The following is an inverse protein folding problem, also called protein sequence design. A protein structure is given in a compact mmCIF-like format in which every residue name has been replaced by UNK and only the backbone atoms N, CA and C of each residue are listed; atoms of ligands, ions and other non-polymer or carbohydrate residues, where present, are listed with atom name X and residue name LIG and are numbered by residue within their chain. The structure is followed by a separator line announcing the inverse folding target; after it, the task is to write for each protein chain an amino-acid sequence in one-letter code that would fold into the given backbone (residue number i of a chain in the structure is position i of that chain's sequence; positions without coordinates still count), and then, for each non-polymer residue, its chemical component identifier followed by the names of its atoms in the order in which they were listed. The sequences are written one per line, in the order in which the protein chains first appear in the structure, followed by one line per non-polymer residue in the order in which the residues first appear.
data_IF_865078674651
#
_entry.id   IF_865078674651
#
_cell.length_a   1.000
_cell.length_b   1.000
_cell.length_c   1.000
_cell.angle_alpha   90.00
_cell.angle_beta   90.00
_cell.angle_gamma   90.00
#
_symmetry.space_group_name_H-M   'P 1'
#
loop_
_entity.id
_entity.type
_entity.pdbx_description
1 polymer ?
#
# COMPACT_ATOMS: atom_id res chain seq x y z
N UNK A 1 -5.38 -2.69 20.21
CA UNK A 1 -3.81 -3.23 19.99
C UNK A 1 -3.62 -4.45 19.67
N UNK A 2 -4.45 -5.32 19.49
CA UNK A 2 -4.46 -6.80 18.83
C UNK A 2 -4.16 -7.08 17.83
N UNK A 3 -4.30 -6.42 16.36
CA UNK A 3 -4.13 -6.23 15.03
C UNK A 3 -2.51 -6.41 14.83
N UNK A 4 -1.84 -5.87 15.28
CA UNK A 4 -0.10 -5.53 14.96
C UNK A 4 0.54 -6.69 15.14
N UNK A 5 -0.46 -7.53 16.41
CA UNK A 5 1.09 -8.66 16.91
C UNK A 5 0.86 -10.52 15.45
N UNK A 6 -0.23 -10.14 14.64
CA UNK A 6 -0.41 -10.98 13.90
C UNK A 6 0.12 -10.88 12.62
N UNK A 7 0.55 -9.90 12.15
CA UNK A 7 1.76 -9.30 11.21
C UNK A 7 2.97 -9.48 11.55
N UNK A 8 3.75 -9.79 12.36
CA UNK A 8 4.84 -10.04 12.62
C UNK A 8 5.89 -10.99 12.67
N UNK A 9 4.02 -12.27 13.25
CA UNK A 9 5.24 -13.62 13.46
C UNK A 9 5.06 -14.24 12.00
N UNK A 10 4.21 -13.92 10.65
CA UNK A 10 4.38 -14.39 9.35
C UNK A 10 5.59 -14.00 9.06
N UNK A 11 6.53 -13.34 9.43
CA UNK A 11 7.84 -13.11 8.61
C UNK A 11 9.26 -14.01 9.24
N UNK A 12 9.09 -14.61 10.45
CA UNK A 12 9.82 -15.35 10.80
C UNK A 12 9.98 -17.31 10.74
N UNK A 13 9.48 -17.47 10.27
CA UNK A 13 9.39 -19.00 9.46
C UNK A 13 10.24 -19.31 8.36
N UNK A 14 10.12 -18.50 7.09
CA UNK A 14 10.95 -18.82 6.05
C UNK A 14 12.65 -18.17 5.82
N UNK A 15 13.22 -18.69 6.77
CA UNK A 15 14.49 -19.04 7.03
C UNK A 15 15.78 -20.13 7.22
N UNK A 16 14.74 -21.08 7.06
CA UNK A 16 15.25 -22.61 7.22
C UNK A 16 15.15 -23.45 5.60
N UNK A 17 15.54 -23.43 4.58
CA UNK A 17 15.85 -24.27 3.99
C UNK A 17 17.42 -24.07 2.89
N UNK A 18 18.83 -24.12 2.86
CA UNK A 18 19.27 -24.23 2.23
C UNK A 18 20.53 -25.78 2.40
N UNK A 19 20.26 -26.64 1.39
CA UNK A 19 21.50 -27.50 1.15
C UNK A 19 21.07 -27.81 -0.45
N UNK A 20 22.10 -27.49 -1.58
CA UNK A 20 22.86 -28.64 -1.77
C UNK A 20 22.16 -29.92 -3.53
N UNK A 21 22.79 -29.25 -4.13
CA UNK A 21 24.09 -30.34 -4.82
C UNK A 21 24.69 -30.36 -6.66
N UNK A 22 24.84 -29.84 -6.53
CA UNK A 22 26.24 -30.24 -7.60
C UNK A 22 26.03 -31.64 -8.70
N UNK A 23 25.95 -31.47 -9.89
CA UNK A 23 26.15 -32.80 -10.79
C UNK A 23 26.75 -32.59 -12.16
N UNK A 24 28.00 -32.53 -12.19
CA UNK A 24 28.57 -32.22 -13.94
C UNK A 24 28.35 -33.79 -14.20
N UNK A 25 28.27 -33.60 -15.32
CA UNK A 25 28.66 -35.48 -16.47
C UNK A 25 29.01 -34.37 -18.03
N UNK A 26 29.73 -34.25 -18.19
CA UNK A 26 30.35 -34.31 -19.58
C UNK A 26 30.42 -35.43 -20.90
N UNK A 27 29.45 -35.69 -21.55
CA UNK A 27 29.92 -36.36 -22.81
C UNK A 27 30.02 -36.06 -24.22
N UNK A 28 30.79 -36.11 -24.95
CA UNK A 28 31.11 -35.86 -25.94
C UNK A 28 30.64 -36.81 -27.34
N UNK A 29 30.64 -36.13 -28.12
CA UNK A 29 31.14 -36.31 -30.14
C UNK A 29 30.28 -37.15 -31.04
N UNK A 30 30.55 -36.00 -31.96
CA UNK A 30 30.09 -36.65 -33.50
C UNK A 30 28.33 -36.90 -34.02
N UNK A 31 28.26 -35.79 -34.63
CA UNK A 31 28.52 -35.53 -36.11
C UNK A 31 27.42 -36.52 -36.95
N UNK A 32 26.61 -35.95 -37.92
CA UNK A 32 26.43 -35.80 -39.30
C UNK A 32 25.28 -35.14 -40.11
N UNK A 33 25.37 -34.87 -41.31
CA UNK A 33 24.98 -34.05 -42.17
C UNK A 33 23.42 -34.82 -43.21
N UNK A 34 21.98 -34.37 -42.94
CA UNK A 34 21.68 -34.33 -44.13
C UNK A 34 20.71 -33.31 -44.05
N UNK A 35 20.79 -33.29 -45.72
CA UNK A 35 19.89 -31.98 -46.02
C UNK A 35 18.56 -32.91 -46.84
N UNK A 36 17.35 -32.47 -46.59
CA UNK A 36 15.86 -32.35 -47.22
C UNK A 36 15.18 -30.98 -47.32
N UNK A 37 15.18 -30.84 -48.22
CA UNK A 37 14.10 -29.51 -48.33
C UNK A 37 12.99 -30.05 -47.63
N UNK A 38 11.87 -28.57 -47.56
CA UNK A 38 10.82 -28.56 -46.21
C UNK A 38 9.67 -28.88 -46.73
N UNK A 39 9.07 -29.58 -46.15
CA UNK A 39 7.52 -30.29 -46.52
C UNK A 39 6.68 -29.15 -45.62
N UNK A 40 6.14 -28.20 -46.41
CA UNK A 40 4.79 -27.12 -45.31
C UNK A 40 3.95 -28.10 -44.64
N UNK A 41 3.93 -28.17 -43.07
CA UNK A 41 2.94 -28.56 -42.96
C UNK A 41 1.93 -27.05 -42.69
N UNK A 42 0.69 -26.90 -43.25
CA UNK A 42 0.07 -26.12 -42.85
C UNK A 42 -0.32 -25.70 -40.96
N UNK A 43 0.16 -24.83 -40.79
CA UNK A 43 -0.07 -24.36 -39.42
C UNK A 43 -0.97 -23.90 -39.24
N UNK A 44 -2.32 -23.77 -38.64
CA UNK A 44 -3.66 -23.33 -38.30
C UNK A 44 -3.19 -22.04 -37.32
N UNK A 45 -2.43 -21.19 -38.31
CA UNK A 45 -2.16 -20.25 -37.21
C UNK A 45 -3.11 -19.04 -36.96
N UNK A 46 -4.58 -19.33 -36.64
CA UNK A 46 -5.33 -18.60 -36.20
C UNK A 46 -6.56 -19.27 -35.40
N UNK A 47 -6.25 -19.75 -34.06
CA UNK A 47 -7.42 -20.05 -33.39
C UNK A 47 -6.89 -20.51 -31.70
N UNK A 48 -5.51 -19.67 -31.25
CA UNK A 48 -5.82 -19.19 -29.67
C UNK A 48 -6.02 -17.56 -29.34
N UNK A 49 -6.62 -17.25 -30.06
CA UNK A 49 -7.59 -16.36 -29.43
C UNK A 49 -8.57 -16.85 -27.98
N UNK A 50 -7.53 -17.51 -27.05
CA UNK A 50 -7.92 -17.54 -26.20
C UNK A 50 -8.49 -16.46 -24.96
N UNK A 51 -9.42 -16.19 -25.40
CA UNK A 51 -10.25 -15.31 -24.69
C UNK A 51 -10.90 -16.25 -23.12
N UNK A 52 -9.34 -16.65 -22.60
CA UNK A 52 -10.00 -16.73 -21.20
C UNK A 52 -9.73 -16.26 -20.79
N UNK A 53 -11.21 -15.37 -20.15
CA UNK A 53 -11.15 -14.43 -19.21
C UNK A 53 -11.85 -14.62 -17.81
N UNK A 54 -10.55 -15.37 -16.90
CA UNK A 54 -9.62 -15.80 -16.10
C UNK A 54 -9.27 -14.89 -15.54
N UNK A 55 -9.76 -13.94 -14.82
CA UNK A 55 -9.23 -12.96 -13.64
C UNK A 55 -8.45 -13.55 -12.90
N UNK A 56 -6.96 -13.57 -12.70
CA UNK A 56 -5.93 -13.54 -12.80
C UNK A 56 -6.27 -12.95 -11.32
N UNK A 57 -6.00 -14.14 -9.79
CA UNK A 57 -6.01 -13.50 -8.75
C UNK A 57 -4.80 -12.23 -8.59
N UNK A 58 -3.79 -12.54 -8.71
CA UNK A 58 -2.56 -11.63 -9.32
C UNK A 58 -3.68 -9.87 -9.87
N UNK A 59 -4.22 -9.96 -10.84
CA UNK A 59 -4.91 -9.00 -11.22
C UNK A 59 -6.06 -8.02 -10.47
N UNK A 60 -6.84 -9.50 -9.34
CA UNK A 60 -7.67 -9.09 -8.79
C UNK A 60 -7.18 -7.77 -7.32
N UNK A 61 -5.98 -8.84 -7.09
CA UNK A 61 -5.57 -8.02 -5.73
C UNK A 61 -4.89 -6.74 -6.08
N UNK A 62 -4.33 -7.03 -7.19
CA UNK A 62 -3.11 -5.16 -7.60
C UNK A 62 -4.64 -4.08 -7.66
N UNK A 63 -6.00 -4.91 -8.48
CA UNK A 63 -6.91 -3.05 -8.71
C UNK A 63 -7.15 -3.22 -7.18
N UNK A 64 -7.78 -3.96 -6.31
CA UNK A 64 -8.05 -3.52 -5.30
C UNK A 64 -7.14 -2.85 -4.01
N UNK A 65 -6.11 -3.04 -4.51
CA UNK A 65 -4.80 -3.03 -3.76
C UNK A 65 -4.96 -1.19 -3.86
N UNK A 66 -4.62 -1.03 -5.03
CA UNK A 66 -4.32 0.26 -5.76
C UNK A 66 -5.92 1.17 -5.22
N UNK A 67 -7.19 0.77 -6.08
CA UNK A 67 -8.11 1.50 -4.93
C UNK A 67 -8.42 1.26 -4.03
N UNK A 68 -8.32 0.43 -3.06
CA UNK A 68 -8.22 0.62 -1.59
C UNK A 68 -7.24 2.13 -0.98
N UNK A 69 -6.02 2.10 -1.47
CA UNK A 69 -5.33 2.96 -0.82
C UNK A 69 -5.65 4.11 -1.37
N UNK A 70 -5.92 4.33 -2.85
CA UNK A 70 -6.36 5.53 -3.60
C UNK A 70 -7.60 6.60 -3.03
N UNK A 71 -8.49 5.22 -2.40
CA UNK A 71 -9.50 5.54 -1.54
C UNK A 71 -9.09 6.48 -0.47
N UNK A 72 -8.42 5.49 0.47
CA UNK A 72 -7.25 6.30 1.54
C UNK A 72 -6.80 7.18 1.50
N UNK A 73 -6.25 7.52 0.50
CA UNK A 73 -5.57 8.55 0.15
C UNK A 73 -6.34 10.14 -0.11
N UNK A 74 -7.91 9.34 -1.25
CA UNK A 74 -8.56 10.69 -1.10
C UNK A 74 -9.15 10.93 -0.50
N UNK A 75 -9.61 10.36 0.93
CA UNK A 75 -10.52 10.50 2.47
C UNK A 75 -9.42 11.12 3.02
N UNK A 76 -7.98 11.14 3.05
CA UNK A 76 -6.99 11.78 3.95
C UNK A 76 -7.02 13.08 3.53
N UNK A 77 -6.86 13.62 1.91
CA UNK A 77 -6.45 14.97 1.24
C UNK A 77 -7.74 15.52 1.16
N UNK A 78 -9.51 15.25 1.19
CA UNK A 78 -10.68 16.02 1.13
C UNK A 78 -10.89 16.32 2.91
N UNK A 79 -10.57 15.43 3.56
CA UNK A 79 -10.23 16.09 4.69
C UNK A 79 -9.92 17.09 5.23
N UNK A 80 -8.36 17.36 4.59
CA UNK A 80 -7.44 18.33 5.31
C UNK A 80 -8.45 20.01 4.09
N UNK A 81 -8.74 19.39 3.16
CA UNK A 81 -8.02 20.25 1.85
C UNK A 81 -9.82 21.13 1.97
N UNK A 82 -11.23 20.43 2.43
CA UNK A 82 -12.12 20.73 2.36
C UNK A 82 -12.81 20.64 3.90
N UNK A 83 -12.54 19.78 4.68
CA UNK A 83 -12.85 19.77 5.99
C UNK A 83 -12.69 20.62 6.72
N UNK A 84 -11.39 20.92 7.10
CA UNK A 84 -10.33 21.37 8.18
C UNK A 84 -10.81 23.03 7.77
N UNK A 85 -10.30 23.74 6.30
CA UNK A 85 -10.86 25.06 6.58
C UNK A 85 -12.45 25.33 7.02
N UNK A 86 -13.15 24.48 6.92
CA UNK A 86 -14.76 24.67 7.43
C UNK A 86 -14.88 24.63 9.07
N UNK A 87 -14.03 23.70 9.44
CA UNK A 87 -14.13 23.32 10.35
C UNK A 87 -13.46 24.41 11.59
N UNK A 88 -12.16 25.15 11.14
CA UNK A 88 -11.49 26.21 11.80
C UNK A 88 -12.61 27.48 11.94
N UNK A 89 -13.78 27.57 11.51
CA UNK A 89 -14.09 28.87 11.31
C UNK A 89 -15.08 28.92 12.91
N UNK A 90 -15.17 27.53 13.78
CA UNK A 90 -16.18 27.23 14.65
C UNK A 90 -14.91 27.74 16.15
N UNK A 91 -16.03 28.09 17.19
CA UNK A 91 -15.02 28.53 18.38
C UNK A 91 -14.29 27.47 19.00
N UNK A 92 -13.30 27.79 19.65
CA UNK A 92 -12.60 26.81 20.00
C UNK A 92 -12.76 25.56 20.70
N UNK A 93 -13.67 25.46 21.69
CA UNK A 93 -14.26 24.10 22.71
C UNK A 93 -15.29 23.08 21.24
N UNK A 94 -16.09 23.76 20.48
CA UNK A 94 -16.57 23.25 19.29
C UNK A 94 -15.45 22.87 18.50
N UNK A 95 -14.54 23.37 18.07
CA UNK A 95 -13.38 23.33 17.17
C UNK A 95 -13.16 21.61 17.64
N UNK A 96 -12.45 21.67 19.49
CA UNK A 96 -11.81 20.32 19.31
C UNK A 96 -13.02 18.95 19.07
N UNK A 97 -14.25 19.43 19.72
CA UNK A 97 -15.13 18.27 19.45
C UNK A 97 -15.66 17.93 18.02
N UNK A 98 -15.86 18.70 17.17
CA UNK A 98 -15.96 18.60 15.72
C UNK A 98 -14.82 18.13 15.40
N UNK A 99 -13.62 18.19 15.57
CA UNK A 99 -12.40 17.51 15.06
C UNK A 99 -12.34 16.66 15.79
N UNK A 100 -12.29 15.74 16.96
CA UNK A 100 -12.91 14.24 17.62
C UNK A 100 -13.58 13.47 16.92
N UNK A 101 -14.59 13.59 16.84
CA UNK A 101 -15.98 13.43 15.80
C UNK A 101 -15.05 13.02 14.26
N UNK A 102 -14.19 14.00 13.89
CA UNK A 102 -14.00 13.49 12.31
C UNK A 102 -13.07 12.58 12.23
N UNK A 103 -11.96 12.58 13.22
CA UNK A 103 -10.66 11.75 13.74
C UNK A 103 -11.54 10.47 13.76
N UNK A 104 -12.14 10.57 14.66
CA UNK A 104 -12.37 8.27 15.20
C UNK A 104 -13.44 8.38 14.68
N UNK A 105 -14.34 9.00 13.32
CA UNK A 105 -14.88 8.35 12.30
C UNK A 105 -14.20 8.17 10.74
N UNK A 106 -12.68 8.64 10.58
CA UNK A 106 -12.03 9.32 9.68
C UNK A 106 -10.80 7.97 10.02
N UNK A 107 -10.33 7.21 11.63
CA UNK A 107 -9.52 6.61 11.66
C UNK A 107 -9.53 5.51 10.66
N UNK A 108 -10.64 4.78 11.34
CA UNK A 108 -10.75 2.78 11.22
C UNK A 108 -11.20 2.82 9.77
N UNK A 109 -11.93 3.30 9.04
CA UNK A 109 -11.64 3.36 7.46
C UNK A 109 -10.16 3.46 6.92
N UNK A 110 -10.28 4.41 6.74
CA UNK A 110 -8.55 4.83 6.15
C UNK A 110 -7.28 3.68 6.72
N UNK A 111 -7.44 3.63 7.97
CA UNK A 111 -6.62 2.57 8.80
C UNK A 111 -6.47 1.30 7.99
N UNK A 112 -8.00 0.96 7.63
CA UNK A 112 -8.31 -0.38 7.28
C UNK A 112 -8.08 -0.57 5.64
N UNK A 113 -8.33 0.30 4.87
CA UNK A 113 -8.25 0.23 3.58
C UNK A 113 -6.33 0.65 3.40
N UNK A 114 -5.63 1.29 3.94
CA UNK A 114 -4.09 1.15 4.09
C UNK A 114 -3.60 0.00 4.33
N UNK A 115 -3.58 -1.26 5.53
CA UNK A 115 -3.21 -1.88 5.92
C UNK A 115 -3.53 -3.40 5.20
N UNK A 116 -4.90 -3.09 4.76
CA UNK A 116 -5.58 -4.36 3.76
C UNK A 116 -5.16 -4.03 2.02
N UNK A 117 -4.34 -3.00 1.37
CA UNK A 117 -3.72 -2.71 0.34
C UNK A 117 -2.35 -2.98 0.46
N UNK A 118 -1.91 -2.44 1.75
CA UNK A 118 -0.23 -2.75 2.20
C UNK A 118 -0.06 -4.15 2.00
N UNK A 119 -0.70 -5.16 2.53
CA UNK A 119 -0.77 -6.65 2.55
C UNK A 119 -0.89 -6.97 1.43
N UNK A 120 -1.64 -6.63 0.59
CA UNK A 120 -1.93 -6.83 -1.25
C UNK A 120 -0.67 -6.88 -1.73
N UNK A 121 0.25 -5.73 -1.16
CA UNK A 121 1.27 -5.02 -2.09
C UNK A 121 2.44 -5.72 -1.56
N UNK A 122 2.45 -6.10 -0.79
CA UNK A 122 3.25 -7.17 -0.08
C UNK A 122 2.90 -8.77 -0.18
N UNK A 123 1.98 -8.79 -0.64
CA UNK A 123 1.79 -10.58 -1.46
C UNK A 123 2.59 -10.48 -3.30
N UNK A 124 2.27 -9.48 -3.49
CA UNK A 124 2.19 -8.62 -5.14
C UNK A 124 3.70 -9.08 -5.45
N UNK A 125 5.06 -8.30 -4.75
CA UNK A 125 6.26 -8.33 -4.32
C UNK A 125 6.85 -9.91 -4.00
N UNK A 126 5.97 -10.65 -3.08
CA UNK A 126 6.12 -12.06 -2.91
C UNK A 126 6.40 -13.08 -3.91
N UNK A 127 5.47 -12.87 -4.87
CA UNK A 127 5.33 -13.34 -5.77
C UNK A 127 5.82 -13.20 -7.40
N UNK A 128 6.58 -11.78 -6.72
CA UNK A 128 7.82 -11.79 -7.74
C UNK A 128 9.31 -11.93 -7.62
N UNK A 129 9.54 -12.70 -6.46
CA UNK A 129 10.53 -12.81 -5.49
C UNK A 129 11.29 -14.28 -6.51
N UNK A 130 12.40 -14.02 -7.05
CA UNK A 130 13.66 -15.14 -7.94
C UNK A 130 13.20 -14.73 -9.38
N UNK A 131 12.20 -13.79 -9.28
CA UNK A 131 12.23 -13.41 -11.64
C UNK A 131 13.31 -12.24 -11.43
N UNK A 132 14.50 -12.09 -11.92
CA UNK A 132 15.42 -11.27 -12.58
C UNK A 132 14.74 -10.84 -13.13
N UNK A 133 13.96 -10.66 -13.98
CA UNK A 133 13.02 -10.00 -15.21
C UNK A 133 11.84 -9.02 -14.48
N UNK A 134 12.17 -9.42 -13.31
CA UNK A 134 10.95 -8.53 -12.46
C UNK A 134 11.56 -7.68 -10.90
N UNK A 135 12.64 -7.24 -11.26
CA UNK A 135 13.27 -6.69 -10.04
C UNK A 135 12.47 -5.18 -10.05
N UNK A 136 12.42 -4.93 -10.96
CA UNK A 136 11.94 -3.56 -10.81
C UNK A 136 10.36 -3.41 -10.20
N UNK A 137 9.55 -3.65 -10.65
CA UNK A 137 8.04 -4.27 -10.37
C UNK A 137 8.30 -4.62 -8.96
N UNK A 138 8.74 -5.61 -8.02
CA UNK A 138 8.98 -6.45 -6.77
C UNK A 138 9.62 -4.92 -6.15
N UNK A 139 10.50 -4.16 -6.68
CA UNK A 139 10.75 -3.44 -5.75
C UNK A 139 9.53 -2.28 -5.69
N UNK A 140 9.24 -1.95 -6.66
CA UNK A 140 7.72 -1.34 -6.85
C UNK A 140 6.89 -1.18 -5.73
N UNK A 141 5.94 -2.51 -5.70
CA UNK A 141 5.25 -3.56 -4.91
C UNK A 141 5.72 -2.98 -3.36
N UNK A 142 7.59 -3.53 -3.19
CA UNK A 142 7.72 -3.04 -2.19
C UNK A 142 7.66 -1.39 -1.41
N UNK A 143 8.01 -1.13 -2.14
CA UNK A 143 8.32 0.65 -1.77
C UNK A 143 6.42 1.11 -1.38
N UNK A 144 5.58 0.85 -2.57
CA UNK A 144 4.32 0.57 -2.44
C UNK A 144 3.52 0.35 -0.83
N UNK A 145 3.86 -1.06 -0.32
CA UNK A 145 4.03 -1.66 0.55
C UNK A 145 4.31 -0.98 1.92
N UNK A 146 5.13 -0.58 1.91
CA UNK A 146 6.14 0.48 2.84
C UNK A 146 5.19 1.77 3.36
N UNK A 147 5.11 2.23 1.99
CA UNK A 147 4.50 3.48 1.76
C UNK A 147 2.93 3.28 2.44
N UNK A 148 2.20 2.15 2.39
CA UNK A 148 0.62 1.84 3.02
C UNK A 148 1.05 1.13 4.76
N UNK A 149 1.78 1.04 4.92
CA UNK A 149 2.10 0.49 6.38
C UNK A 149 2.45 1.63 7.28
N UNK A 150 3.72 2.24 6.60
CA UNK A 150 4.38 3.48 7.23
C UNK A 150 3.32 4.38 7.78
N UNK A 151 1.92 4.56 7.39
CA UNK A 151 0.70 5.48 7.81
C UNK A 151 0.73 4.96 9.38
N UNK A 152 0.76 3.80 10.13
CA UNK A 152 0.46 3.67 11.53
C UNK A 152 2.05 4.19 12.30
N UNK A 153 2.96 4.00 11.99
CA UNK A 153 4.88 4.41 12.70
C UNK A 153 4.25 5.87 12.60
N UNK A 154 3.95 6.47 11.30
CA UNK A 154 3.80 8.11 10.69
C UNK A 154 2.90 8.68 11.33
N UNK A 155 1.69 8.33 12.26
CA UNK A 155 0.88 8.62 12.70
C UNK A 155 1.40 9.21 14.45
N UNK A 156 1.77 7.32 14.74
CA UNK A 156 2.18 7.39 16.61
C UNK A 156 3.07 8.46 16.67
N UNK A 157 4.35 8.48 15.32
CA UNK A 157 5.22 9.08 15.70
C UNK A 157 5.42 10.71 15.88
N UNK A 158 4.73 11.09 14.58
CA UNK A 158 4.73 12.41 14.57
C UNK A 158 3.47 13.22 14.98
N UNK A 159 2.00 12.40 15.14
CA UNK A 159 0.70 12.99 15.38
C UNK A 159 0.38 12.65 16.38
N UNK A 160 1.24 11.99 17.58
CA UNK A 160 0.28 11.34 18.51
C UNK A 160 0.45 12.35 19.34
N UNK A 161 1.36 13.28 20.04
CA UNK A 161 1.20 14.11 20.92
C UNK A 161 0.32 15.31 20.68
N UNK A 162 0.02 15.25 19.21
CA UNK A 162 -0.88 16.49 19.04
C UNK A 162 -1.96 15.96 18.98
N UNK A 163 -3.12 14.53 18.94
CA UNK A 163 -3.70 13.74 18.90
C UNK A 163 -4.19 14.01 20.51
N UNK A 164 -3.49 13.49 21.01
CA UNK A 164 -3.56 13.22 22.54
C UNK A 164 -4.27 14.67 23.41
N UNK A 165 -3.16 15.64 22.84
CA UNK A 165 -3.60 17.08 23.26
C UNK A 165 -4.99 17.66 22.56
N UNK A 166 -5.28 17.29 21.82
CA UNK A 166 -6.47 17.47 21.10
C UNK A 166 -7.79 16.92 21.78
N UNK A 167 -7.56 15.66 22.17
CA UNK A 167 -8.44 14.68 23.13
C UNK A 167 -8.68 15.17 24.09
N UNK A 168 -7.79 15.48 24.75
CA UNK A 168 -7.95 15.81 26.17
C UNK A 168 -8.66 17.00 26.25
N UNK A 169 -8.72 18.13 25.17
CA UNK A 169 -9.39 19.42 25.00
C UNK A 169 -10.73 19.12 24.51
N UNK A 170 -10.88 18.32 23.58
CA UNK A 170 -11.87 17.82 23.18
C UNK A 170 -12.84 16.97 24.65
N UNK A 171 -12.55 16.16 25.51
CA UNK A 171 -13.22 15.92 26.72
C UNK A 171 -13.25 16.98 27.64
N UNK A 172 -12.36 17.41 27.95
CA UNK A 172 -12.76 18.31 29.24
C UNK A 172 -13.38 19.73 28.71
N UNK A 173 -13.80 20.48 27.76
CA UNK A 173 -14.69 21.56 27.16
C UNK A 173 -14.14 22.85 27.61
N UNK A 174 -12.78 22.64 28.45
CA UNK A 174 -12.39 23.70 29.06
C UNK A 174 -11.27 24.22 27.49
N UNK A 175 -11.32 25.11 26.64
CA UNK A 175 -10.53 25.44 25.68
C UNK A 175 -9.56 26.52 26.53
N UNK A 176 -8.55 26.39 27.58
CA UNK A 176 -7.57 26.90 27.42
C UNK A 176 -6.74 27.30 26.73
N UNK A 177 -7.35 28.42 26.11
CA UNK A 177 -6.59 28.90 24.85
C UNK A 177 -7.79 28.83 23.71
N UNK A 178 -8.17 29.74 23.10
CA UNK A 178 -8.74 29.93 21.59
C UNK A 178 -7.21 29.61 20.52
N UNK A 179 -6.42 30.46 20.80
CA UNK A 179 -5.62 30.61 19.28
C UNK A 179 -4.57 29.35 19.74
N UNK A 180 -4.68 28.80 20.58
CA UNK A 180 -3.83 27.53 20.52
C UNK A 180 -4.75 26.16 20.48
N UNK A 181 -5.97 26.28 20.32
CA UNK A 181 -6.89 24.93 19.97
C UNK A 181 -7.05 25.08 18.11
N UNK A 182 -7.05 26.16 17.67
CA UNK A 182 -6.81 26.75 16.63
C UNK A 182 -5.43 25.90 15.49
N UNK A 183 -4.00 26.34 16.13
CA UNK A 183 -3.08 25.94 16.03
C UNK A 183 -2.60 24.39 15.95
N UNK A 184 -3.00 24.03 17.16
CA UNK A 184 -3.14 22.19 17.29
C UNK A 184 -3.80 21.52 16.17
N UNK A 185 -5.14 21.82 15.83
CA UNK A 185 -6.14 21.63 15.03
C UNK A 185 -5.07 21.83 13.52
N UNK A 186 -4.77 22.91 13.40
CA UNK A 186 -4.27 23.42 11.76
C UNK A 186 -2.70 22.63 11.63
N UNK A 187 -2.16 22.53 12.51
CA UNK A 187 -0.51 21.27 12.68
C UNK A 187 -1.41 20.13 12.34
N UNK A 188 -2.34 19.52 12.84
CA UNK A 188 -2.67 18.23 12.51
C UNK A 188 -3.17 17.94 11.25
N UNK A 189 -3.84 19.03 10.66
CA UNK A 189 -4.16 19.26 9.23
C UNK A 189 -2.52 19.27 8.46
N UNK A 190 -1.85 19.34 8.61
CA UNK A 190 -0.71 19.83 8.35
C UNK A 190 -0.10 18.10 7.83
N UNK A 191 0.06 17.55 9.26
CA UNK A 191 0.40 16.35 9.10
C UNK A 191 -0.65 14.97 8.57
N UNK A 192 -1.86 15.26 8.79
CA UNK A 192 -2.82 14.82 7.97
C UNK A 192 -2.75 14.82 6.05
N UNK A 193 -2.66 16.12 5.67
CA UNK A 193 -2.06 16.36 4.75
C UNK A 193 -1.02 15.17 4.20
N UNK A 194 -0.03 15.19 4.32
CA UNK A 194 1.40 14.59 4.20
C UNK A 194 1.21 12.88 4.26
N UNK A 195 0.05 12.54 5.40
CA UNK A 195 -0.39 11.25 5.86
C UNK A 195 -1.02 10.73 4.35
N UNK A 196 -1.93 11.67 3.64
CA UNK A 196 -3.02 11.85 2.35
C UNK A 196 -1.71 11.88 0.99
N UNK A 197 -0.48 12.43 1.43
CA UNK A 197 0.64 12.51 -0.20
C UNK A 197 1.19 10.63 0.27
N UNK A 198 1.71 10.77 1.10
CA UNK A 198 2.17 9.61 1.59
C UNK A 198 1.56 7.70 0.98
N UNK A 199 -0.04 8.25 1.23
CA UNK A 199 -0.88 7.09 0.60
C UNK A 199 -0.86 7.06 -1.05
N UNK A 200 -1.15 8.32 -1.40
CA UNK A 200 -1.80 8.43 -2.85
C UNK A 200 -0.03 8.35 -3.58
N UNK A 201 1.12 8.43 -3.10
CA UNK A 201 2.49 7.81 -3.84
C UNK A 201 2.86 5.96 -3.65
N UNK A 202 2.03 5.50 -2.30
CA UNK A 202 1.61 4.29 -2.49
C UNK A 202 0.81 3.81 -3.78
N UNK A 203 -0.22 4.72 -3.49
CA UNK A 203 -1.08 3.80 -5.02
C UNK A 203 -0.25 4.32 -6.50
N UNK A 204 0.85 5.37 -6.91
CA UNK A 204 0.94 5.69 -7.90
C UNK A 204 2.63 4.31 -8.07
N UNK A 205 2.86 4.17 -6.92
CA UNK A 205 4.05 3.09 -6.60
C UNK A 205 3.22 1.38 -7.45
N UNK A 206 2.02 1.42 -6.77
CA UNK A 206 1.44 0.74 -6.83
C UNK A 206 1.00 0.27 -8.73
N UNK A 207 0.65 1.46 -9.11
CA UNK A 207 0.42 1.88 -10.69
C UNK A 207 1.28 1.42 -11.76
N UNK A 208 2.61 1.65 -10.80
CA UNK A 208 3.88 2.05 -12.04
C UNK A 208 4.37 0.73 -12.05
N UNK A 209 4.01 -0.27 -11.16
CA UNK A 209 4.51 -1.74 -10.67
C UNK A 209 4.06 -2.37 -12.00
N UNK A 210 2.70 -2.28 -12.28
CA UNK A 210 1.97 -2.88 -13.30
C UNK A 210 2.49 -2.52 -14.66
N UNK A 211 3.03 -1.46 -14.81
CA UNK A 211 3.18 -0.95 -16.09
C UNK A 211 4.93 -1.25 -16.76
N UNK A 212 5.39 -1.37 -15.46
CA UNK A 212 6.83 -2.18 -15.86
C UNK A 212 6.99 -3.63 -16.11
#
# INVERSE_FOLDING_TARGET
MHLVYILVLFTSECSHHRSASSFRKSRTKHATTSILPPIFPFTPSYLYFRMESTISLSSLLHSYSVLAVTLAAGSNLSTTIMSLPSLQLSPAPLLATQWKLLFDNGMIPVVTLSMSSGAGFAILAGLRHGDNGAVVQRNLYVCAAVAAFGLAPYTRLLMGTNIDTLEKRAKEGKGEDKDDTHALVATWGRYNFWRGVMLLSSGLLGMGAAMN
#
